data_IF_162417144685
#
_entry.id   IF_162417144685
#
_cell.length_a   1.000
_cell.length_b   1.000
_cell.length_c   1.000
_cell.angle_alpha   90.00
_cell.angle_beta   90.00
_cell.angle_gamma   90.00
#
_symmetry.space_group_name_H-M   'P 1'
#
loop_
_entity.id
_entity.type
_entity.pdbx_description
1 polymer ?
#
# COMPACT_ATOMS: atom_id res chain seq x y z
N UNK A 1 0.27 -4.01 -29.07
CA UNK A 1 0.99 -3.64 -27.52
C UNK A 1 1.13 -4.65 -26.74
N UNK A 2 0.07 -5.57 -26.30
CA UNK A 2 0.48 -6.65 -25.17
C UNK A 2 1.93 -7.43 -25.66
N UNK A 3 1.92 -8.28 -26.59
CA UNK A 3 3.05 -8.70 -27.34
C UNK A 3 4.33 -8.67 -26.89
N UNK A 4 4.58 -7.04 -27.25
CA UNK A 4 5.72 -6.17 -27.84
C UNK A 4 6.01 -5.74 -26.30
N UNK A 5 5.26 -6.09 -25.07
CA UNK A 5 5.47 -5.74 -23.56
C UNK A 5 5.62 -7.01 -22.74
N UNK A 6 5.19 -7.57 -23.62
CA UNK A 6 5.98 -9.34 -23.27
C UNK A 6 7.25 -9.95 -23.64
N UNK A 7 7.67 -9.25 -24.47
CA UNK A 7 9.11 -8.88 -25.71
C UNK A 7 9.53 -8.74 -24.57
N UNK A 8 9.47 -6.91 -24.08
CA UNK A 8 10.56 -6.35 -23.63
C UNK A 8 10.34 -7.23 -22.07
N UNK A 9 9.69 -7.47 -21.49
CA UNK A 9 9.80 -8.03 -19.98
C UNK A 9 11.04 -9.28 -20.47
N UNK A 10 10.64 -10.11 -21.01
CA UNK A 10 11.49 -11.31 -21.26
C UNK A 10 12.99 -10.67 -21.46
N UNK A 11 13.62 -9.70 -22.72
CA UNK A 11 14.62 -8.97 -22.40
C UNK A 11 15.32 -8.53 -21.03
N UNK A 12 14.34 -8.11 -20.11
CA UNK A 12 14.83 -7.54 -18.87
C UNK A 12 15.27 -8.44 -17.77
N UNK A 13 14.45 -9.96 -17.67
CA UNK A 13 14.71 -11.00 -16.86
C UNK A 13 15.87 -11.87 -17.95
N UNK A 14 16.20 -11.68 -18.94
CA UNK A 14 17.52 -12.15 -19.03
C UNK A 14 18.92 -11.73 -19.42
N UNK A 15 18.41 -9.94 -19.09
CA UNK A 15 19.71 -9.30 -18.83
C UNK A 15 20.11 -9.23 -17.10
N UNK A 16 19.15 -9.11 -16.52
CA UNK A 16 19.16 -9.69 -14.57
C UNK A 16 19.50 -11.03 -14.84
N UNK A 17 19.16 -11.79 -15.28
CA UNK A 17 19.64 -13.25 -14.98
C UNK A 17 21.37 -13.53 -15.31
N UNK A 18 21.85 -13.32 -16.91
CA UNK A 18 23.10 -13.21 -16.70
C UNK A 18 23.65 -12.53 -16.02
N UNK A 19 23.22 -11.58 -15.84
CA UNK A 19 24.29 -10.65 -14.73
C UNK A 19 24.31 -11.11 -13.35
N UNK A 20 23.17 -11.68 -13.07
CA UNK A 20 23.44 -12.73 -11.71
C UNK A 20 24.18 -14.15 -12.00
N UNK A 21 23.68 -14.79 -12.73
CA UNK A 21 24.68 -15.99 -13.49
C UNK A 21 26.43 -15.63 -13.48
N UNK A 22 26.73 -14.43 -13.84
CA UNK A 22 28.21 -13.80 -13.86
C UNK A 22 28.65 -13.49 -12.56
N UNK A 23 28.07 -13.52 -11.63
CA UNK A 23 28.07 -13.27 -10.30
C UNK A 23 28.22 -11.03 -9.99
N UNK A 24 27.74 -10.64 -11.62
CA UNK A 24 28.37 -9.46 -11.49
C UNK A 24 27.89 -8.28 -10.61
N UNK A 25 28.19 -8.17 -9.50
CA UNK A 25 27.45 -6.96 -8.54
C UNK A 25 27.75 -5.50 -8.86
N UNK A 26 28.46 -5.47 -9.69
CA UNK A 26 28.49 -3.40 -10.71
C UNK A 26 27.35 -3.83 -11.36
N UNK A 27 27.19 -4.31 -12.22
CA UNK A 27 25.85 -4.79 -13.29
C UNK A 27 24.75 -5.14 -12.71
N UNK A 28 24.70 -5.71 -11.74
CA UNK A 28 23.74 -5.72 -10.72
C UNK A 28 22.54 -4.20 -10.52
N UNK A 29 23.77 -3.81 -9.34
CA UNK A 29 23.52 -2.24 -8.98
C UNK A 29 23.32 -1.68 -10.03
N UNK A 30 23.38 -1.05 -11.08
CA UNK A 30 23.45 -0.42 -12.28
C UNK A 30 21.47 -0.98 -13.08
N UNK A 31 21.40 -2.21 -13.16
CA UNK A 31 20.52 -2.34 -13.76
C UNK A 31 19.17 -1.82 -12.30
N UNK A 32 19.13 -2.26 -10.80
CA UNK A 32 18.09 -1.93 -9.99
C UNK A 32 18.37 -0.63 -10.06
N UNK A 33 19.39 0.53 -10.16
CA UNK A 33 19.24 1.60 -10.42
C UNK A 33 18.89 2.18 -11.34
N UNK A 34 18.47 1.89 -12.36
CA UNK A 34 17.44 2.06 -13.62
C UNK A 34 16.46 1.81 -13.65
N UNK A 35 15.94 0.79 -12.86
CA UNK A 35 14.96 0.43 -12.25
C UNK A 35 14.03 1.15 -11.10
N UNK A 36 14.70 1.31 -10.37
CA UNK A 36 14.42 2.75 -9.51
C UNK A 36 14.19 4.02 -10.25
N UNK A 37 15.21 4.55 -10.90
CA UNK A 37 14.70 5.93 -11.68
C UNK A 37 13.37 5.91 -12.47
N UNK A 38 13.24 4.62 -13.70
CA UNK A 38 11.93 4.28 -13.97
C UNK A 38 10.79 4.88 -12.97
N UNK A 39 10.83 3.65 -11.94
CA UNK A 39 10.02 3.68 -11.04
C UNK A 39 9.45 5.28 -10.48
N UNK A 40 10.36 5.95 -10.15
CA UNK A 40 10.31 7.42 -9.84
C UNK A 40 9.27 8.12 -10.82
N UNK A 41 10.19 7.89 -11.99
CA UNK A 41 9.01 8.52 -13.10
C UNK A 41 7.55 8.38 -13.37
N UNK A 42 7.30 7.16 -13.02
CA UNK A 42 5.89 6.73 -12.69
C UNK A 42 4.95 7.63 -11.92
N UNK A 43 4.16 8.32 -12.39
CA UNK A 43 3.28 9.15 -11.42
C UNK A 43 2.60 7.97 -10.41
N UNK A 44 2.49 8.30 -9.16
CA UNK A 44 2.34 7.51 -8.13
C UNK A 44 0.32 7.75 -8.39
N UNK A 45 0.26 8.80 -9.00
CA UNK A 45 -1.08 9.46 -9.59
C UNK A 45 -1.37 8.60 -11.04
N UNK A 46 -1.03 7.82 -11.21
CA UNK A 46 -1.33 7.23 -12.90
C UNK A 46 -2.76 7.26 -12.81
N UNK A 47 -3.93 7.72 -12.89
CA UNK A 47 -5.03 7.34 -13.42
C UNK A 47 -5.54 5.73 -13.82
N UNK A 48 -4.91 4.72 -13.83
CA UNK A 48 -5.18 3.32 -14.25
C UNK A 48 -6.34 2.55 -14.03
N UNK A 49 -6.47 1.73 -14.28
CA UNK A 49 -8.08 0.88 -14.09
C UNK A 49 -7.75 0.49 -12.83
N UNK A 50 -7.13 0.83 -12.10
CA UNK A 50 -7.23 0.10 -10.27
C UNK A 50 -7.43 1.93 -10.13
N UNK A 51 -8.74 1.72 -9.05
CA UNK A 51 -8.86 3.32 -8.50
C UNK A 51 -7.60 3.55 -7.69
N UNK A 52 -6.89 4.64 -7.04
CA UNK A 52 -5.79 4.70 -6.24
C UNK A 52 -6.61 4.98 -4.85
N UNK A 53 -6.17 4.11 -4.37
CA UNK A 53 -6.76 3.89 -2.90
C UNK A 53 -5.67 4.80 -1.51
N UNK A 54 -6.59 5.51 -1.27
CA UNK A 54 -5.80 6.08 -0.27
C UNK A 54 -6.16 5.54 0.91
N UNK A 55 -5.06 5.21 1.73
CA UNK A 55 -5.51 4.33 3.35
C UNK A 55 -4.31 4.85 4.74
N UNK A 56 -5.06 3.72 5.20
CA UNK A 56 -4.66 4.27 6.85
C UNK A 56 -4.39 3.14 7.51
N UNK A 57 -3.50 2.90 8.25
CA UNK A 57 -3.24 1.59 9.80
C UNK A 57 -3.35 2.14 10.63
N UNK A 58 -4.35 1.56 11.33
CA UNK A 58 -4.71 1.76 12.37
C UNK A 58 -4.41 0.89 13.55
N UNK A 59 -3.33 1.04 14.55
CA UNK A 59 -3.09 -0.03 15.61
C UNK A 59 -4.54 -0.51 16.63
N UNK A 60 -5.23 -1.60 16.72
CA UNK A 60 -6.32 -1.83 17.53
C UNK A 60 -5.89 -3.23 18.67
N UNK A 61 -6.48 -2.22 20.14
CA UNK A 61 -6.17 -3.47 20.90
C UNK A 61 -6.72 -5.09 20.48
N UNK A 62 -6.41 -5.66 21.11
CA UNK A 62 -6.75 -7.64 20.92
C UNK A 62 -7.81 -7.30 21.60
N UNK A 63 -9.07 -7.22 21.94
CA UNK A 63 -10.23 -7.65 22.57
C UNK A 63 -11.35 -7.05 21.72
N UNK A 64 -12.98 -8.14 21.89
CA UNK A 64 -13.92 -8.02 21.44
C UNK A 64 -14.39 -6.91 21.03
N UNK A 65 -15.25 -6.60 20.30
CA UNK A 65 -15.91 -5.06 19.61
C UNK A 65 -15.15 -3.99 19.03
N UNK A 66 -13.61 -4.22 19.09
CA UNK A 66 -13.08 -2.88 18.98
C UNK A 66 -13.12 -2.60 17.56
N UNK A 67 -13.22 -3.69 16.26
CA UNK A 67 -13.66 -3.73 14.91
C UNK A 67 -14.76 -2.69 14.86
N UNK A 68 -15.70 -3.10 15.73
CA UNK A 68 -17.15 -3.12 15.30
C UNK A 68 -17.13 -1.36 15.88
N UNK A 69 -16.97 -1.08 17.30
CA UNK A 69 -16.53 0.37 17.03
C UNK A 69 -15.95 1.38 16.25
N UNK A 70 -14.92 0.91 16.06
CA UNK A 70 -14.08 1.64 14.41
C UNK A 70 -14.66 1.69 13.42
N UNK A 71 -15.33 0.88 12.84
CA UNK A 71 -16.59 1.32 11.62
C UNK A 71 -18.06 1.85 12.65
N UNK A 72 -18.15 2.04 13.66
CA UNK A 72 -19.34 2.55 14.23
C UNK A 72 -19.12 3.90 13.58
N UNK A 73 -17.59 4.48 13.90
CA UNK A 73 -17.74 5.54 14.11
C UNK A 73 -17.05 6.05 12.26
N UNK A 74 -16.19 5.96 11.87
CA UNK A 74 -16.26 6.05 10.38
C UNK A 74 -18.12 6.17 9.94
N UNK A 75 -18.64 5.24 10.27
CA UNK A 75 -20.23 5.25 9.78
C UNK A 75 -20.93 6.57 10.40
N UNK A 76 -20.73 6.92 11.60
CA UNK A 76 -21.11 8.26 12.01
C UNK A 76 -20.75 9.57 11.16
N UNK A 77 -20.02 9.35 11.32
CA UNK A 77 -18.56 10.18 10.19
C UNK A 77 -19.13 10.61 8.82
N UNK A 78 -19.89 9.59 8.42
CA UNK A 78 -20.22 9.57 6.77
C UNK A 78 -19.28 8.61 5.75
N UNK A 79 -18.52 8.29 6.67
CA UNK A 79 -17.20 8.05 5.65
C UNK A 79 -17.65 6.47 5.15
N UNK A 80 -17.51 6.85 3.34
CA UNK A 80 -17.17 5.22 2.78
C UNK A 80 -16.16 4.51 2.78
N UNK A 81 -16.35 3.14 3.03
CA UNK A 81 -14.85 2.09 3.05
C UNK A 81 -14.94 1.81 1.76
N UNK A 82 -13.47 1.60 0.91
CA UNK A 82 -13.33 1.39 -0.25
C UNK A 82 -12.58 -0.44 -0.17
N UNK A 83 -11.70 -0.63 0.84
CA UNK A 83 -11.42 -1.16 1.13
C UNK A 83 -10.88 -1.60 3.04
N UNK A 84 -10.31 -2.74 3.06
CA UNK A 84 -10.44 -3.14 4.69
C UNK A 84 -9.58 -4.35 4.95
N UNK A 85 -8.56 -4.51 5.17
CA UNK A 85 -7.59 -5.81 5.69
C UNK A 85 -7.48 -5.71 7.31
N UNK A 86 -7.53 -6.91 7.53
CA UNK A 86 -6.93 -7.12 9.32
C UNK A 86 -5.67 -7.87 8.84
N UNK A 87 -4.51 -6.78 9.51
CA UNK A 87 -3.15 -7.57 9.12
C UNK A 87 -2.74 -8.37 10.40
N UNK A 88 -2.72 -9.22 10.83
CA UNK A 88 -1.95 -10.15 11.96
C UNK A 88 -0.58 -9.88 12.12
N UNK A 89 -0.24 -9.73 13.41
CA UNK A 89 1.07 -9.22 13.74
C UNK A 89 1.24 -10.31 14.63
N UNK A 90 2.93 -10.84 14.80
CA UNK A 90 3.64 -11.92 15.07
C UNK A 90 3.14 -11.63 16.85
N UNK A 91 3.09 -12.80 17.47
CA UNK A 91 3.10 -12.05 19.07
C UNK A 91 3.48 -11.06 19.69
N UNK A 92 2.18 -10.71 20.55
CA UNK A 92 2.51 -9.90 21.80
C UNK A 92 2.53 -8.27 21.38
N UNK A 93 2.07 -7.80 20.57
CA UNK A 93 1.91 -6.41 19.74
C UNK A 93 0.40 -6.70 19.06
N UNK A 94 -0.78 -6.11 19.48
CA UNK A 94 -2.21 -5.87 18.82
C UNK A 94 -2.14 -6.01 17.38
N UNK A 95 -3.59 -6.32 17.19
CA UNK A 95 -3.58 -6.42 15.46
C UNK A 95 -3.65 -5.22 15.21
N UNK A 96 -3.59 -5.19 13.31
CA UNK A 96 -3.81 -4.07 13.28
C UNK A 96 -4.39 -3.39 11.76
N UNK A 97 -5.35 -2.93 11.77
CA UNK A 97 -6.49 -2.35 10.70
C UNK A 97 -6.09 -1.69 9.65
N UNK A 98 -5.85 -1.92 8.28
CA UNK A 98 -5.64 -1.26 7.18
C UNK A 98 -7.40 -0.94 6.85
N UNK A 99 -7.27 0.25 6.45
CA UNK A 99 -8.74 0.43 5.69
C UNK A 99 -7.97 1.58 4.73
N UNK A 100 -9.20 1.19 3.46
CA UNK A 100 -9.01 2.37 2.19
C UNK A 100 -10.15 3.06 1.69
N UNK A 101 -9.51 4.32 1.39
CA UNK A 101 -11.01 5.19 0.86
C UNK A 101 -10.81 5.43 -0.54
N UNK A 102 -11.34 6.04 -1.39
CA UNK A 102 -11.65 6.37 -2.49
C UNK A 102 -11.18 7.81 -3.13
N UNK A 103 -10.94 8.65 -1.50
CA UNK A 103 -10.81 9.87 -1.96
C UNK A 103 -9.63 10.27 -1.08
N UNK A 104 -8.87 11.63 -1.18
CA UNK A 104 -7.98 11.88 0.32
C UNK A 104 -8.46 12.77 1.03
N UNK A 105 -9.72 13.35 0.86
CA UNK A 105 -10.69 14.21 1.84
C UNK A 105 -10.65 12.72 2.92
N UNK A 106 -11.62 11.76 2.39
CA UNK A 106 -12.13 10.81 3.09
C UNK A 106 -11.25 9.97 3.70
N UNK A 107 -10.18 10.20 3.66
CA UNK A 107 -8.66 9.54 4.57
C UNK A 107 -8.81 10.27 5.26
N UNK A 108 -8.30 12.02 5.01
CA UNK A 108 -8.42 13.09 5.89
C UNK A 108 -9.21 13.02 7.16
N UNK A 109 -10.47 12.68 6.97
CA UNK A 109 -11.33 13.10 7.78
C UNK A 109 -11.37 11.75 8.53
N UNK A 110 -11.17 10.85 8.30
CA UNK A 110 -11.03 9.16 8.89
C UNK A 110 -9.84 9.49 10.09
N UNK A 111 -9.07 9.83 9.26
CA UNK A 111 -7.62 10.22 10.61
C UNK A 111 -7.95 11.34 11.64
N UNK A 112 -8.47 12.00 11.12
CA UNK A 112 -8.87 13.32 12.21
C UNK A 112 -10.22 12.37 13.53
N UNK A 113 -10.80 11.98 12.74
CA UNK A 113 -12.33 11.32 13.74
C UNK A 113 -11.51 10.31 14.71
N UNK A 114 -11.04 9.28 13.81
CA UNK A 114 -10.26 8.39 14.65
C UNK A 114 -9.03 8.54 16.22
N UNK A 115 -8.58 9.85 16.06
CA UNK A 115 -7.16 10.26 16.41
C UNK A 115 -8.14 11.56 17.69
N UNK A 116 -9.31 11.57 17.50
CA UNK A 116 -9.57 12.52 18.12
C UNK A 116 -10.63 11.41 19.61
N UNK A 117 -10.48 10.07 18.66
CA UNK A 117 -11.18 9.10 20.08
C UNK A 117 -9.60 8.34 20.54
N UNK A 118 -8.75 8.64 20.21
CA UNK A 118 -7.41 8.24 20.92
C UNK A 118 -7.14 6.86 20.29
N UNK A 119 -7.60 6.67 18.76
CA UNK A 119 -6.70 5.95 18.48
C UNK A 119 -5.34 6.43 17.44
N UNK A 120 -4.17 5.53 17.36
CA UNK A 120 -3.32 5.48 16.77
C UNK A 120 -2.85 5.12 15.32
N UNK A 121 -2.73 5.91 14.81
CA UNK A 121 -3.18 6.08 12.71
C UNK A 121 -2.57 6.52 12.42
N UNK A 122 -1.92 6.03 11.48
CA UNK A 122 -0.26 6.58 10.70
C UNK A 122 -1.28 6.52 8.98
N UNK A 123 -0.78 7.38 7.97
CA UNK A 123 -1.39 7.19 6.76
C UNK A 123 -0.39 7.13 6.13
N UNK A 124 -1.03 5.94 5.58
CA UNK A 124 -0.30 5.43 3.80
C UNK A 124 0.51 6.07 2.93
#
# INVERSE_FOLDING_TARGET
MLLNMCRVFRQQLELLENAVAAGDGPRILDLLEKAREIRRQVPAKTKGYLPVLYQILISVPDRPGVIGDLFVQLGNAGINIADIEILRVREGVGGSVRIAFTTEDEQDLAVEELRKKGMQVVKG
#
